data_IF_464034898529
#
_entry.id   IF_464034898529
#
_cell.length_a   1.000
_cell.length_b   1.000
_cell.length_c   1.000
_cell.angle_alpha   90.00
_cell.angle_beta   90.00
_cell.angle_gamma   90.00
#
_symmetry.space_group_name_H-M   'P 1'
#
loop_
_entity.id
_entity.type
_entity.pdbx_description
1 polymer ?
#
# COMPACT_ATOMS: atom_id res chain seq x y z
N UNK A 1 -16.97 -15.84 -10.37
CA UNK A 1 -16.18 -15.18 -10.95
C UNK A 1 -14.76 -15.65 -10.38
N UNK A 2 -13.77 -15.84 -11.53
CA UNK A 2 -12.24 -16.44 -10.63
C UNK A 2 -11.33 -15.15 -11.69
N UNK A 3 -10.97 -14.48 -10.47
CA UNK A 3 -9.79 -13.14 -10.46
C UNK A 3 -8.56 -13.78 -10.29
N UNK A 4 -8.01 -13.37 -11.63
CA UNK A 4 -6.36 -13.28 -11.12
C UNK A 4 -5.81 -12.21 -10.61
N UNK A 5 -5.28 -11.88 -9.52
CA UNK A 5 -4.31 -10.99 -9.02
C UNK A 5 -3.21 -10.86 -9.61
N UNK A 6 -2.68 -9.79 -10.29
CA UNK A 6 -1.46 -9.78 -10.54
C UNK A 6 -0.31 -8.69 -9.66
N UNK A 7 0.46 -8.85 -8.96
CA UNK A 7 1.38 -7.63 -7.89
C UNK A 7 2.39 -7.98 -7.79
N UNK A 8 3.27 -6.99 -7.66
CA UNK A 8 4.42 -6.99 -7.12
C UNK A 8 4.80 -7.25 -5.53
N UNK A 9 3.49 -7.12 -5.13
CA UNK A 9 4.15 -7.32 -3.38
C UNK A 9 2.61 -8.02 -3.41
N UNK A 10 2.71 -9.05 -2.14
CA UNK A 10 1.63 -9.80 -1.83
C UNK A 10 1.68 -10.35 -0.02
N UNK A 11 1.71 -10.92 0.66
CA UNK A 11 2.22 -10.61 2.36
C UNK A 11 2.61 -12.45 1.68
N UNK A 12 3.90 -12.90 2.98
CA UNK A 12 4.25 -14.66 2.20
C UNK A 12 4.40 -14.93 3.88
N UNK A 13 4.50 -16.18 4.52
CA UNK A 13 4.83 -16.62 5.63
C UNK A 13 6.28 -16.00 6.16
N UNK A 14 7.30 -15.69 5.26
CA UNK A 14 8.64 -15.37 5.78
C UNK A 14 8.58 -13.21 5.84
N UNK A 15 7.47 -12.57 5.36
CA UNK A 15 7.49 -11.35 4.87
C UNK A 15 5.69 -10.97 5.29
N UNK A 16 5.24 -11.48 6.25
CA UNK A 16 4.28 -11.15 6.34
C UNK A 16 3.22 -9.93 6.33
N UNK A 17 4.41 -8.40 6.74
CA UNK A 17 3.68 -6.93 6.47
C UNK A 17 3.93 -6.50 5.27
N UNK A 18 4.38 -7.63 4.16
CA UNK A 18 4.62 -7.01 2.76
C UNK A 18 3.07 -6.80 1.78
N UNK A 19 2.12 -5.42 2.13
CA UNK A 19 1.27 -5.62 0.97
C UNK A 19 -0.22 -6.10 1.38
N UNK A 20 0.09 -5.98 2.93
CA UNK A 20 -1.41 -6.66 3.88
C UNK A 20 -2.25 -5.90 3.11
N UNK A 21 -2.27 -4.63 2.42
CA UNK A 21 -3.90 -4.04 1.97
C UNK A 21 -4.28 -4.96 0.52
N UNK A 22 -3.63 -5.56 -0.24
CA UNK A 22 -4.18 -6.49 -0.75
C UNK A 22 -4.49 -7.11 -0.22
N UNK A 23 -3.67 -8.52 0.60
CA UNK A 23 -5.18 -9.44 1.23
C UNK A 23 -5.85 -8.93 1.71
N UNK A 24 -6.39 -7.91 2.57
CA UNK A 24 -7.67 -7.23 3.19
C UNK A 24 -8.85 -7.73 1.94
N UNK A 25 -7.98 -6.51 0.51
CA UNK A 25 -9.00 -6.40 -0.18
C UNK A 25 -9.70 -8.12 -0.79
N UNK A 26 -8.29 -8.84 -0.98
CA UNK A 26 -8.55 -10.06 -1.83
C UNK A 26 -9.54 -11.09 -1.14
N UNK A 27 -9.43 -11.32 0.61
CA UNK A 27 -10.38 -11.82 1.54
C UNK A 27 -11.92 -10.94 1.48
N UNK A 28 -11.70 -9.79 1.46
CA UNK A 28 -13.32 -9.19 0.91
C UNK A 28 -14.05 -9.80 -0.64
N UNK A 29 -13.39 -9.49 -1.06
CA UNK A 29 -13.33 -10.31 -2.48
C UNK A 29 -14.20 -11.80 -2.17
N UNK A 30 -13.19 -12.41 -1.66
CA UNK A 30 -13.88 -14.02 -1.61
C UNK A 30 -14.89 -14.08 -0.63
N UNK A 31 -14.86 -13.05 0.65
CA UNK A 31 -16.42 -13.03 1.25
C UNK A 31 -17.63 -12.89 0.65
N UNK A 32 -17.19 -12.18 -0.47
CA UNK A 32 -18.54 -12.17 -1.55
C UNK A 32 -18.32 -12.52 -2.79
N UNK A 33 -17.96 -14.03 -2.43
CA UNK A 33 -18.37 -15.14 -3.48
C UNK A 33 -17.25 -14.97 -4.93
N UNK A 34 -15.73 -14.60 -4.57
CA UNK A 34 -15.02 -14.19 -6.07
C UNK A 34 -14.16 -15.40 -5.70
N UNK A 35 -13.73 -16.10 -6.20
CA UNK A 35 -12.92 -17.23 -7.02
C UNK A 35 -11.12 -16.14 -6.87
N UNK A 36 -10.41 -16.48 -5.97
CA UNK A 36 -8.94 -15.59 -5.76
C UNK A 36 -8.11 -16.31 -6.32
N UNK A 37 -7.42 -15.86 -7.07
CA UNK A 37 -5.67 -16.56 -7.28
C UNK A 37 -4.80 -15.18 -7.58
N UNK A 38 -3.56 -15.42 -6.71
CA UNK A 38 -2.62 -14.24 -6.92
C UNK A 38 -1.42 -14.83 -7.56
N UNK A 39 -0.87 -14.05 -8.61
CA UNK A 39 0.66 -14.19 -9.41
C UNK A 39 1.14 -12.74 -8.92
N UNK A 40 2.37 -13.58 -7.74
CA UNK A 40 2.84 -12.26 -7.43
C UNK A 40 5.04 -12.91 -7.80
N UNK A 41 5.58 -12.44 -8.73
CA UNK A 41 6.31 -13.02 -9.99
C UNK A 41 7.46 -12.16 -9.10
N UNK A 42 8.61 -12.80 -8.60
CA UNK A 42 10.21 -12.63 -7.96
C UNK A 42 11.11 -12.31 -9.32
N UNK A 43 11.80 -11.81 -9.36
CA UNK A 43 12.97 -11.52 -9.78
C UNK A 43 14.19 -11.98 -9.50
N UNK A 44 14.56 -12.96 -10.27
CA UNK A 44 16.19 -13.75 -10.03
C UNK A 44 17.28 -13.06 -11.25
N UNK A 45 17.76 -12.17 -10.59
CA UNK A 45 19.00 -11.97 -11.29
C UNK A 45 20.11 -13.34 -11.75
N UNK A 46 20.93 -13.00 -13.17
CA UNK A 46 21.90 -14.32 -13.52
C UNK A 46 23.12 -14.14 -12.77
N UNK A 47 23.81 -15.06 -12.80
CA UNK A 47 24.87 -14.84 -11.67
C UNK A 47 26.25 -14.00 -11.79
N UNK A 48 26.50 -13.49 -13.11
CA UNK A 48 27.13 -12.11 -12.92
C UNK A 48 26.76 -11.12 -12.39
N UNK A 49 25.47 -10.97 -12.54
CA UNK A 49 25.20 -9.14 -11.84
C UNK A 49 24.98 -9.86 -10.51
N UNK A 50 25.14 -11.13 -9.84
CA UNK A 50 24.61 -11.71 -8.28
C UNK A 50 26.65 -11.11 -7.65
N UNK A 51 27.28 -11.25 -8.03
CA UNK A 51 28.70 -10.67 -7.89
C UNK A 51 28.64 -9.15 -7.64
N UNK A 52 28.06 -8.24 -8.56
CA UNK A 52 28.30 -6.97 -8.18
C UNK A 52 28.06 -6.21 -6.88
N UNK A 53 26.98 -6.63 -6.17
CA UNK A 53 26.83 -6.05 -5.15
C UNK A 53 25.99 -7.14 -4.11
N UNK A 54 26.10 -7.17 -2.89
CA UNK A 54 26.50 -8.40 -1.73
C UNK A 54 24.63 -8.00 -1.51
N UNK A 55 23.61 -6.81 -1.52
CA UNK A 55 22.43 -6.90 -1.62
C UNK A 55 21.58 -7.80 -3.10
N UNK A 56 22.73 -8.26 -4.31
CA UNK A 56 21.92 -9.15 -5.37
C UNK A 56 22.39 -10.22 -4.90
N UNK A 57 23.20 -11.06 -3.41
CA UNK A 57 23.56 -12.13 -3.69
C UNK A 57 22.08 -12.70 -2.28
N UNK A 58 21.34 -11.45 -1.43
CA UNK A 58 20.12 -12.22 -0.97
C UNK A 58 19.77 -13.05 -1.54
N UNK A 59 19.12 -14.47 -0.95
CA UNK A 59 18.44 -15.33 -1.25
C UNK A 59 16.65 -14.77 -1.31
N UNK A 60 16.31 -14.89 -1.98
CA UNK A 60 14.31 -14.46 -2.02
C UNK A 60 13.85 -16.35 -0.70
N UNK A 61 13.64 -15.62 0.23
CA UNK A 61 13.48 -16.92 0.76
C UNK A 61 11.64 -17.14 1.04
N UNK A 62 11.03 -16.60 0.30
CA UNK A 62 9.41 -16.15 0.16
C UNK A 62 9.00 -17.89 -0.64
N UNK A 63 7.66 -18.71 -0.53
CA UNK A 63 7.25 -20.20 -0.86
C UNK A 63 7.43 -19.58 -2.58
N UNK A 64 7.65 -20.48 -3.08
CA UNK A 64 7.20 -20.66 -4.48
C UNK A 64 5.87 -20.70 -4.56
N UNK A 65 5.18 -21.00 -3.63
CA UNK A 65 3.75 -21.25 -3.54
C UNK A 65 3.46 -21.88 -1.98
N UNK A 66 1.80 -20.87 -1.83
CA UNK A 66 1.51 -20.73 -0.54
C UNK A 66 0.13 -20.88 -0.52
N UNK A 67 -1.03 -21.63 0.57
CA UNK A 67 -1.88 -20.75 0.29
C UNK A 67 -2.45 -19.58 1.96
N UNK A 68 -2.54 -18.69 1.92
CA UNK A 68 -3.07 -17.67 2.32
C UNK A 68 -4.10 -17.27 3.04
N UNK A 69 -4.96 -17.55 4.02
CA UNK A 69 -6.15 -17.43 4.43
C UNK A 69 -7.49 -17.57 2.96
N UNK A 70 -6.81 -18.97 2.35
CA UNK A 70 -7.85 -19.32 1.70
C UNK A 70 -8.06 -18.70 0.30
N UNK A 71 -6.72 -18.04 -0.41
CA UNK A 71 -6.14 -17.36 -1.58
C UNK A 71 -4.92 -18.49 -1.70
N UNK A 72 -5.08 -19.15 -3.06
CA UNK A 72 -3.51 -19.37 -3.82
C UNK A 72 -2.66 -18.35 -4.29
N UNK A 73 -1.33 -18.65 -3.79
CA UNK A 73 -0.44 -17.44 -4.33
C UNK A 73 0.67 -18.01 -4.75
N UNK A 74 1.28 -18.12 -6.04
CA UNK A 74 1.96 -18.03 -7.23
C UNK A 74 3.38 -17.40 -7.32
N UNK A 75 4.14 -17.60 -6.83
CA UNK A 75 5.43 -16.53 -7.08
C UNK A 75 6.31 -17.38 -7.90
N UNK A 76 6.30 -17.19 -9.52
CA UNK A 76 7.32 -17.44 -10.33
C UNK A 76 8.15 -16.62 -10.15
N UNK A 77 9.24 -17.29 -10.87
CA UNK A 77 10.37 -16.41 -10.95
C UNK A 77 10.62 -16.11 -12.27
N UNK A 78 10.94 -14.77 -12.37
CA UNK A 78 11.17 -14.23 -14.08
C UNK A 78 12.97 -13.43 -14.04
N UNK A 79 13.21 -13.40 -15.08
CA UNK A 79 15.24 -13.09 -15.67
C UNK A 79 15.08 -11.69 -15.40
N UNK A 80 15.91 -11.39 -14.44
CA UNK A 80 16.16 -9.44 -13.80
C UNK A 80 17.40 -8.98 -14.09
N UNK A 81 17.19 -7.94 -14.57
CA UNK A 81 18.54 -7.07 -14.65
C UNK A 81 18.65 -6.00 -13.80
N UNK A 82 19.84 -5.39 -13.19
CA UNK A 82 19.94 -4.46 -12.41
C UNK A 82 19.46 -2.77 -12.61
N UNK A 83 18.81 -2.25 -12.36
CA UNK A 83 18.25 -1.19 -12.60
C UNK A 83 16.42 -1.30 -13.72
N UNK A 84 16.18 -2.26 -13.82
CA UNK A 84 15.66 -2.65 -14.76
C UNK A 84 14.78 -2.00 -15.23
N UNK A 85 14.23 -1.36 -13.94
CA UNK A 85 12.99 -0.15 -13.83
C UNK A 85 13.12 1.11 -14.70
N UNK A 86 14.30 1.51 -14.95
CA UNK A 86 14.88 2.69 -15.29
C UNK A 86 15.29 2.57 -17.17
N UNK A 87 15.53 1.31 -17.18
CA UNK A 87 16.19 1.12 -18.80
C UNK A 87 15.68 0.08 -19.71
N UNK A 88 15.68 -1.43 -18.96
CA UNK A 88 15.23 -2.86 -19.34
C UNK A 88 13.64 -3.07 -19.10
N UNK A 89 12.92 -2.64 -18.89
CA UNK A 89 11.51 -2.28 -18.41
C UNK A 89 11.03 -4.43 -18.50
N UNK A 90 10.74 -4.70 -16.96
CA UNK A 90 10.79 -6.30 -16.84
C UNK A 90 9.34 -6.43 -17.12
N UNK A 91 7.99 -6.53 -17.52
CA UNK A 91 7.32 -7.15 -17.82
C UNK A 91 7.01 -7.97 -18.86
N UNK A 92 7.45 -7.69 -20.22
CA UNK A 92 7.25 -8.60 -21.20
C UNK A 92 7.94 -9.83 -20.49
N UNK A 93 9.12 -10.33 -19.55
CA UNK A 93 10.06 -11.04 -19.25
C UNK A 93 8.92 -11.77 -18.00
N UNK A 94 8.58 -11.04 -17.07
CA UNK A 94 7.62 -11.27 -16.39
C UNK A 94 6.36 -11.63 -16.93
N UNK A 95 5.29 -11.38 -17.87
CA UNK A 95 4.10 -11.98 -18.88
C UNK A 95 4.71 -13.53 -19.33
N UNK A 96 5.84 -13.82 -19.39
CA UNK A 96 6.46 -14.90 -19.93
C UNK A 96 6.16 -15.99 -18.84
N UNK A 97 6.96 -15.66 -17.85
CA UNK A 97 6.90 -16.39 -16.50
C UNK A 97 5.38 -16.28 -16.02
N UNK A 98 4.20 -15.63 -15.67
CA UNK A 98 3.02 -15.49 -15.76
C UNK A 98 2.39 -16.28 -16.33
N UNK A 99 2.44 -16.22 -17.68
CA UNK A 99 2.08 -17.08 -18.56
C UNK A 99 2.07 -18.76 -18.58
N UNK A 100 3.64 -19.25 -18.07
CA UNK A 100 4.37 -20.35 -18.06
C UNK A 100 3.48 -20.76 -16.27
N UNK A 101 3.28 -19.82 -15.32
CA UNK A 101 2.73 -20.45 -14.29
C UNK A 101 1.43 -21.34 -14.60
N UNK A 102 0.44 -19.89 -15.33
CA UNK A 102 -1.17 -20.09 -15.40
C UNK A 102 -1.23 -21.53 -16.41
N UNK A 103 -0.20 -21.55 -17.35
CA UNK A 103 -0.23 -23.02 -18.15
C UNK A 103 0.08 -24.30 -17.10
N UNK A 104 0.90 -24.15 -15.94
CA UNK A 104 1.50 -25.30 -15.03
C UNK A 104 0.66 -25.53 -14.29
N UNK A 105 -0.15 -24.08 -13.76
CA UNK A 105 -1.16 -24.91 -12.56
C UNK A 105 -2.82 -24.50 -12.93
N UNK A 106 -2.77 -24.66 -14.39
CA UNK A 106 -4.06 -25.15 -15.01
C UNK A 106 -5.13 -24.09 -14.67
N UNK A 107 -5.03 -22.98 -14.70
CA UNK A 107 -5.17 -21.11 -14.05
C UNK A 107 -6.28 -21.33 -15.09
N UNK A 108 -7.56 -20.73 -14.67
CA UNK A 108 -8.51 -20.47 -15.92
C UNK A 108 -9.14 -19.26 -15.24
N UNK A 109 -8.59 -18.30 -14.96
CA UNK A 109 -9.22 -16.80 -14.91
C UNK A 109 -10.51 -16.37 -15.32
N UNK A 110 -11.48 -15.82 -15.54
CA UNK A 110 -12.62 -14.71 -16.15
C UNK A 110 -11.88 -13.16 -16.75
N UNK A 111 -11.09 -12.78 -15.37
CA UNK A 111 -10.76 -11.66 -15.34
C UNK A 111 -9.51 -11.20 -15.01
N UNK A 112 -8.40 -10.39 -15.20
CA UNK A 112 -7.24 -10.17 -14.26
C UNK A 112 -7.41 -9.11 -13.64
N UNK A 113 -6.67 -8.77 -12.82
CA UNK A 113 -6.62 -7.32 -12.02
C UNK A 113 -5.29 -7.16 -11.68
N UNK A 114 -4.79 -6.16 -12.36
CA UNK A 114 -3.38 -5.56 -12.22
C UNK A 114 -2.89 -4.50 -10.71
N UNK A 115 -2.30 -4.63 -9.96
CA UNK A 115 -1.75 -3.80 -9.02
C UNK A 115 -0.57 -3.35 -9.24
N UNK A 116 -0.71 -2.04 -9.56
CA UNK A 116 0.95 -1.10 -10.06
C UNK A 116 0.86 -0.88 -11.40
N UNK A 117 1.15 -0.16 -11.95
CA UNK A 117 0.81 0.38 -14.07
C UNK A 117 1.96 -0.89 -14.41
N UNK A 118 3.15 -0.70 -13.21
CA UNK A 118 4.33 -1.20 -13.65
C UNK A 118 5.28 -1.92 -12.79
N UNK A 119 5.77 -3.44 -12.48
CA UNK A 119 5.84 -4.51 -13.83
C UNK A 119 4.41 -4.40 -13.92
N UNK A 120 3.59 -4.72 -13.36
CA UNK A 120 2.06 -5.92 -12.95
C UNK A 120 1.22 -5.75 -14.36
N UNK A 121 0.85 -4.32 -14.33
CA UNK A 121 0.22 -3.63 -15.14
C UNK A 121 0.55 -4.15 -16.88
N UNK A 122 1.49 -3.45 -17.20
CA UNK A 122 2.61 -3.80 -18.00
C UNK A 122 2.68 -5.49 -18.87
N UNK A 123 2.66 -6.30 -17.42
CA UNK A 123 2.37 -7.86 -18.15
C UNK A 123 1.22 -8.42 -18.06
N UNK A 124 0.52 -7.19 -17.02
CA UNK A 124 -1.09 -7.73 -17.46
C UNK A 124 -1.74 -7.23 -18.87
N UNK A 125 -1.56 -6.87 -19.26
CA UNK A 125 -1.69 -6.49 -21.06
C UNK A 125 -1.18 -7.65 -21.59
N UNK A 126 -0.08 -7.49 -21.38
CA UNK A 126 0.49 -8.77 -22.11
C UNK A 126 -0.25 -10.40 -22.53
N UNK A 127 -0.43 -10.84 -20.94
CA UNK A 127 -1.29 -11.62 -20.41
C UNK A 127 -2.41 -11.85 -21.03
N UNK A 128 -3.17 -10.65 -20.50
CA UNK A 128 -4.78 -10.17 -21.53
C UNK A 128 -4.69 -10.64 -22.46
N UNK A 129 -4.21 -10.19 -23.54
CA UNK A 129 -3.78 -10.27 -25.07
C UNK A 129 -3.66 -11.57 -25.60
N UNK A 130 -2.75 -12.49 -24.60
CA UNK A 130 -2.97 -13.87 -24.85
C UNK A 130 -3.76 -14.95 -24.60
N UNK A 131 -4.43 -14.15 -23.75
CA UNK A 131 -5.60 -15.16 -23.19
C UNK A 131 -7.05 -15.28 -23.66
N UNK A 132 -7.03 -13.42 -24.25
CA UNK A 132 -8.40 -13.57 -24.72
C UNK A 132 -9.13 -12.80 -23.43
N UNK A 133 -9.17 -12.41 -22.30
CA UNK A 133 -9.64 -12.04 -21.26
C UNK A 133 -9.18 -10.47 -20.82
N UNK A 134 -10.35 -9.71 -20.03
CA UNK A 134 -10.10 -8.47 -20.14
C UNK A 134 -9.01 -8.07 -18.67
N UNK A 135 -8.09 -7.43 -18.42
CA UNK A 135 -7.70 -6.98 -17.38
C UNK A 135 -8.42 -5.18 -16.94
N UNK A 136 -8.31 -5.18 -15.25
CA UNK A 136 -8.40 -3.86 -14.97
C UNK A 136 -7.28 -3.68 -14.04
N UNK A 137 -6.78 -2.16 -13.86
CA UNK A 137 -5.65 -1.61 -13.09
C UNK A 137 -5.74 -1.41 -11.99
N UNK A 138 -5.18 -1.41 -10.95
CA UNK A 138 -5.26 -0.37 -9.91
C UNK A 138 -3.93 0.20 -9.95
N UNK A 139 -3.80 1.36 -9.95
CA UNK A 139 -2.76 2.53 -9.72
C UNK A 139 -2.58 2.74 -7.87
N UNK A 140 -1.05 2.66 -7.29
CA UNK A 140 -0.82 2.53 -6.08
C UNK A 140 -0.56 4.08 -5.20
N UNK A 141 0.55 5.11 -6.27
CA UNK A 141 1.15 6.02 -6.07
C UNK A 141 2.65 6.36 -6.56
N UNK A 142 3.47 5.27 -6.04
CA UNK A 142 4.83 5.14 -6.78
C UNK A 142 4.81 5.23 -8.54
N UNK A 143 3.89 3.92 -8.94
CA UNK A 143 3.18 3.41 -10.08
C UNK A 143 3.12 4.92 -11.27
N UNK A 144 2.38 5.58 -10.83
CA UNK A 144 2.15 7.48 -11.22
C UNK A 144 3.46 7.86 -11.16
N UNK A 145 3.71 8.34 -9.75
CA UNK A 145 4.53 9.32 -9.48
C UNK A 145 5.76 9.66 -9.37
N UNK A 146 6.41 8.15 -8.98
CA UNK A 146 7.79 7.76 -9.45
C UNK A 146 8.26 7.10 -11.03
N UNK A 147 7.70 6.16 -11.07
CA UNK A 147 8.20 5.15 -11.93
C UNK A 147 8.08 5.91 -13.62
N UNK A 148 7.03 6.55 -13.94
CA UNK A 148 7.35 6.88 -15.37
C UNK A 148 7.63 7.87 -15.46
N UNK A 149 8.57 9.10 -14.33
CA UNK A 149 9.89 9.39 -14.20
C UNK A 149 11.19 9.23 -14.68
N UNK A 150 11.07 7.89 -14.46
CA UNK A 150 12.64 7.16 -14.50
C UNK A 150 13.17 7.43 -15.90
N UNK A 151 12.39 7.40 -16.64
CA UNK A 151 13.12 7.61 -18.31
C UNK A 151 11.65 7.45 -19.28
N UNK A 152 12.24 8.35 -20.67
CA UNK A 152 11.45 7.70 -21.75
C UNK A 152 10.47 6.27 -21.75
N UNK A 153 11.62 5.35 -21.65
CA UNK A 153 11.38 4.11 -21.84
C UNK A 153 10.11 3.50 -20.78
N UNK A 154 10.30 4.03 -19.31
CA UNK A 154 9.46 3.68 -18.31
C UNK A 154 8.21 4.48 -18.55
N UNK A 155 7.82 5.90 -19.02
CA UNK A 155 7.10 6.79 -19.20
C UNK A 155 6.01 5.69 -20.13
N UNK A 156 6.48 5.12 -21.65
CA UNK A 156 6.10 4.38 -22.25
C UNK A 156 5.33 3.37 -22.20
N UNK A 157 6.47 2.77 -20.95
CA UNK A 157 5.84 0.88 -20.22
C UNK A 157 4.53 1.80 -19.49
N UNK A 158 4.09 2.76 -18.88
CA UNK A 158 3.19 3.04 -18.37
C UNK A 158 1.84 3.48 -19.25
N UNK A 159 2.24 3.99 -19.71
CA UNK A 159 0.98 4.43 -20.76
C UNK A 159 0.67 3.27 -21.51
N UNK A 160 1.71 2.32 -21.82
CA UNK A 160 0.98 1.04 -22.42
C UNK A 160 0.21 0.27 -21.16
N UNK A 161 0.54 0.01 -20.20
CA UNK A 161 -0.34 -0.43 -19.24
C UNK A 161 -1.81 0.07 -18.94
N UNK A 162 -1.24 1.74 -18.84
CA UNK A 162 -2.66 2.22 -18.78
C UNK A 162 -3.94 2.47 -19.80
N UNK A 163 -3.17 2.34 -21.49
CA UNK A 163 -4.40 2.15 -22.84
C UNK A 163 -4.36 0.68 -22.77
N UNK A 164 -4.19 -0.46 -21.90
CA UNK A 164 -4.50 -1.47 -23.07
C UNK A 164 -5.18 -2.10 -21.50
N UNK A 165 -5.96 -1.31 -20.41
CA UNK A 165 -6.36 -1.69 -19.24
C UNK A 165 -8.41 -1.43 -19.94
N UNK A 166 -8.79 -2.62 -19.43
CA UNK A 166 -10.45 -2.49 -20.01
C UNK A 166 -11.06 -1.37 -18.60
N UNK A 167 -10.70 -1.24 -17.62
CA UNK A 167 -10.61 -0.07 -16.83
C UNK A 167 -9.74 0.11 -15.41
N UNK A 168 -9.69 1.21 -15.00
CA UNK A 168 -8.55 2.01 -14.01
C UNK A 168 -9.31 2.33 -12.95
N UNK A 169 -8.52 2.25 -11.87
CA UNK A 169 -8.80 2.60 -10.17
C UNK A 169 -7.65 3.33 -9.80
N UNK A 170 -7.69 4.80 -9.11
CA UNK A 170 -6.79 5.18 -8.51
C UNK A 170 -6.84 5.18 -7.10
N UNK A 171 -6.33 4.99 -6.19
CA UNK A 171 -6.47 5.18 -4.82
C UNK A 171 -6.86 6.36 -4.04
N UNK A 172 -6.67 7.65 -4.50
CA UNK A 172 -6.93 9.03 -4.43
C UNK A 172 -7.14 9.26 -5.23
N UNK A 173 -7.89 10.43 -5.37
CA UNK A 173 -8.16 11.91 -6.19
C UNK A 173 -6.98 12.32 -6.40
N UNK A 174 -6.11 12.56 -5.63
CA UNK A 174 -5.01 13.22 -6.06
C UNK A 174 -3.66 12.57 -6.83
N UNK A 175 -4.19 11.14 -7.29
CA UNK A 175 -3.32 10.37 -7.99
C UNK A 175 -4.28 9.78 -9.08
N UNK A 176 -5.45 10.31 -9.01
CA UNK A 176 -6.23 9.97 -10.33
C UNK A 176 -5.97 11.60 -11.45
N UNK A 177 -5.89 12.46 -10.76
CA UNK A 177 -5.42 13.86 -11.16
C UNK A 177 -3.85 13.79 -11.94
N UNK A 178 -3.12 13.26 -10.76
CA UNK A 178 -1.54 12.58 -11.87
C UNK A 178 -1.39 11.96 -12.39
N UNK A 179 -2.57 11.10 -12.60
CA UNK A 179 -2.51 10.01 -14.03
C UNK A 179 -2.76 10.38 -15.12
N UNK A 180 -4.17 11.46 -15.14
CA UNK A 180 -4.33 12.11 -16.56
C UNK A 180 -3.45 12.95 -16.92
N UNK A 181 -2.43 13.87 -15.92
CA UNK A 181 -1.73 14.56 -16.65
C UNK A 181 -0.60 13.48 -17.71
N UNK A 182 -0.14 12.40 -16.85
CA UNK A 182 0.69 11.21 -17.39
C UNK A 182 -0.37 10.91 -19.22
N UNK A 183 -0.83 10.59 -18.90
CA UNK A 183 -2.36 9.64 -20.01
C UNK A 183 -3.41 10.06 -20.41
N UNK A 184 -3.44 10.65 -21.41
CA UNK A 184 -5.03 11.17 -22.24
C UNK A 184 -6.77 10.08 -21.33
N UNK A 185 -5.87 8.56 -20.07
CA UNK A 185 -7.00 7.76 -20.12
C UNK A 185 -7.50 8.74 -18.86
N UNK A 186 -9.35 8.23 -18.54
CA UNK A 186 -9.55 8.68 -17.19
C UNK A 186 -9.18 7.06 -16.56
N UNK A 187 -9.49 7.44 -14.88
CA UNK A 187 -9.86 6.67 -14.06
C UNK A 187 -10.96 6.72 -13.22
N UNK A 188 -11.26 5.40 -12.38
CA UNK A 188 -12.46 6.13 -11.17
C UNK A 188 -11.28 6.11 -10.21
N UNK A 189 -11.99 6.65 -8.71
CA UNK A 189 -11.18 6.67 -7.54
C UNK A 189 -12.00 5.29 -6.81
N UNK A 190 -11.12 4.78 -6.49
CA UNK A 190 -11.40 3.29 -5.51
C UNK A 190 -10.63 3.35 -4.44
N UNK A 191 -10.82 3.82 -3.16
CA UNK A 191 -9.62 3.67 -1.96
C UNK A 191 -9.26 2.11 -1.60
N UNK A 192 -8.40 2.67 -1.03
CA UNK A 192 -7.78 0.90 -0.07
C UNK A 192 -8.64 1.03 0.52
N UNK A 193 -9.25 0.47 1.25
CA UNK A 193 -10.16 0.40 2.77
C UNK A 193 -9.32 -0.65 3.52
N UNK A 194 -9.54 -0.42 5.31
CA UNK A 194 -9.31 -1.24 6.44
C UNK A 194 -10.46 -2.43 6.36
N UNK A 195 -10.05 -3.27 6.91
CA UNK A 195 -11.41 -4.54 8.33
C UNK A 195 -11.72 -3.65 8.99
N UNK A 196 -12.49 -2.92 9.34
CA UNK A 196 -13.07 -1.78 10.68
C UNK A 196 -12.94 -2.44 11.67
N UNK A 197 -14.22 -3.52 11.87
CA UNK A 197 -14.23 -5.17 12.38
C UNK A 197 -12.58 -5.41 13.76
N UNK A 198 -11.67 -4.96 12.69
CA UNK A 198 -10.06 -4.98 13.34
C UNK A 198 -9.69 -3.89 13.79
N UNK A 199 -10.13 -3.20 14.29
CA UNK A 199 -9.56 -1.63 14.64
C UNK A 199 -11.09 -1.39 15.43
N UNK A 200 -11.19 -1.72 16.76
CA UNK A 200 -11.93 -1.57 17.58
C UNK A 200 -11.60 -1.31 19.02
N UNK A 201 -12.19 -0.53 19.87
CA UNK A 201 -11.59 -0.13 20.68
C UNK A 201 -11.83 -1.37 21.85
N UNK A 202 -10.43 -1.39 22.23
CA UNK A 202 -10.39 -2.64 23.71
C UNK A 202 -10.81 -2.57 24.78
N UNK A 203 -11.06 -3.42 25.36
CA UNK A 203 -11.09 -3.32 26.97
C UNK A 203 -10.02 -2.92 27.72
N UNK A 204 -8.87 -2.65 27.58
CA UNK A 204 -7.69 -2.70 27.89
C UNK A 204 -7.04 -1.15 27.86
N UNK A 205 -6.77 -1.00 29.12
CA UNK A 205 -6.44 0.75 29.19
C UNK A 205 -5.54 0.68 28.49
N UNK A 206 -4.76 2.17 28.42
CA UNK A 206 -3.61 2.79 27.80
C UNK A 206 -2.34 2.16 28.43
N UNK A 207 -2.55 2.46 29.90
CA UNK A 207 -1.04 1.94 30.49
C UNK A 207 -0.96 0.64 30.93
N UNK A 208 -2.35 -0.54 30.54
CA UNK A 208 -1.90 -1.82 30.59
C UNK A 208 -1.47 -2.13 29.10
N UNK A 209 -1.68 -1.53 28.28
CA UNK A 209 -1.15 -2.01 26.77
C UNK A 209 0.22 -1.51 26.58
N UNK A 210 1.05 -0.13 27.34
CA UNK A 210 2.21 0.26 27.24
C UNK A 210 2.68 -0.65 28.07
N UNK A 211 1.88 -1.42 29.65
CA UNK A 211 3.24 -1.66 30.37
C UNK A 211 3.64 -3.38 29.42
N UNK A 212 2.25 -3.98 29.02
CA UNK A 212 2.44 -5.27 28.06
C UNK A 212 3.60 -4.71 26.65
N UNK A 213 3.41 -3.74 26.34
CA UNK A 213 4.76 -3.45 25.04
C UNK A 213 5.81 -3.23 25.67
N UNK A 214 6.32 -3.00 26.61
CA UNK A 214 7.54 -2.00 27.71
C UNK A 214 7.55 -0.94 27.38
N UNK A 215 6.41 0.22 26.83
CA UNK A 215 6.94 1.49 26.59
C UNK A 215 6.16 2.39 28.02
N UNK A 216 7.49 3.26 28.06
CA UNK A 216 7.34 4.15 28.97
C UNK A 216 5.78 4.31 29.59
N UNK A 217 5.09 4.60 30.51
CA UNK A 217 3.93 5.43 31.18
C UNK A 217 3.77 6.34 31.08
N UNK A 218 5.46 7.17 31.73
CA UNK A 218 5.17 8.62 32.42
C UNK A 218 5.69 9.74 31.33
N UNK A 219 5.39 9.10 29.89
CA UNK A 219 5.92 9.93 28.18
C UNK A 219 4.63 10.13 27.46
N UNK A 220 4.61 10.97 26.81
CA UNK A 220 3.90 11.64 25.73
C UNK A 220 4.42 10.60 24.55
N UNK A 221 3.86 9.59 24.07
CA UNK A 221 4.17 8.74 22.69
C UNK A 221 3.75 9.35 21.79
N UNK A 222 4.38 9.66 20.62
CA UNK A 222 4.55 9.81 19.47
C UNK A 222 4.87 8.20 18.53
N UNK A 223 3.98 7.90 18.13
CA UNK A 223 4.12 6.69 17.46
C UNK A 223 4.04 6.92 15.88
N UNK A 224 5.25 6.68 15.30
CA UNK A 224 5.52 6.36 13.61
C UNK A 224 5.38 5.01 13.45
N UNK A 225 4.54 4.13 11.94
CA UNK A 225 4.33 3.20 11.73
C UNK A 225 4.35 3.01 10.74
N UNK A 226 5.54 2.14 10.11
CA UNK A 226 6.14 2.04 8.61
C UNK A 226 7.57 1.72 8.37
N UNK A 227 7.82 1.18 7.18
CA UNK A 227 9.47 1.49 6.48
C UNK A 227 10.02 2.46 7.12
N UNK A 228 11.07 1.67 7.53
CA UNK A 228 11.76 2.94 8.26
C UNK A 228 12.95 3.15 7.28
N UNK A 229 12.29 4.48 6.56
CA UNK A 229 13.21 5.09 5.46
C UNK A 229 13.01 6.32 5.06
N UNK A 230 14.16 7.49 4.36
CA UNK A 230 13.97 8.76 4.64
C UNK A 230 12.79 9.65 4.31
N UNK A 231 12.59 8.46 2.68
CA UNK A 231 11.33 9.15 2.02
C UNK A 231 9.65 8.98 2.95
N UNK A 232 9.81 8.38 4.42
CA UNK A 232 9.01 8.38 5.43
C UNK A 232 8.80 9.48 6.29
N UNK A 233 9.93 10.37 6.01
CA UNK A 233 10.22 11.67 7.42
C UNK A 233 10.35 11.15 8.41
N UNK A 234 11.22 9.99 8.63
CA UNK A 234 11.55 9.18 9.82
C UNK A 234 12.62 10.19 10.91
N UNK A 235 13.43 11.06 9.40
CA UNK A 235 14.42 11.62 10.53
C UNK A 235 13.78 13.01 10.43
N UNK A 236 13.19 13.75 9.93
CA UNK A 236 12.22 14.52 10.63
C UNK A 236 11.37 14.52 12.00
N UNK A 237 10.55 13.42 11.95
CA UNK A 237 10.23 12.97 13.55
C UNK A 237 11.30 12.97 13.97
N UNK A 238 12.38 12.20 14.46
CA UNK A 238 13.94 12.28 15.11
C UNK A 238 13.84 13.63 15.87
N UNK A 239 14.11 14.72 14.67
CA UNK A 239 14.40 16.03 15.02
C UNK A 239 13.42 16.58 15.81
N UNK A 240 12.21 16.58 15.40
CA UNK A 240 11.01 17.07 15.56
C UNK A 240 10.56 16.82 16.89
N UNK A 241 10.95 15.57 17.76
CA UNK A 241 10.88 15.04 19.10
C UNK A 241 12.07 15.13 20.01
N UNK A 242 13.41 15.04 19.10
CA UNK A 242 14.25 15.49 20.12
C UNK A 242 14.82 17.35 20.34
N UNK A 243 14.17 18.00 19.30
CA UNK A 243 13.91 19.62 20.04
C UNK A 243 12.89 20.19 20.93
N UNK A 244 11.68 18.63 21.61
CA UNK A 244 10.87 19.22 22.61
C UNK A 244 11.66 18.52 23.74
N UNK A 245 10.11 18.72 24.90
CA UNK A 245 10.87 18.29 26.34
C UNK A 245 10.96 16.92 26.51
N UNK A 246 11.69 16.53 27.44
CA UNK A 246 11.91 15.25 28.09
C UNK A 246 10.56 14.48 28.24
N UNK A 247 9.29 15.46 28.31
CA UNK A 247 8.06 14.26 28.21
C UNK A 247 7.59 13.43 27.18
N UNK A 248 8.14 14.03 26.27
CA UNK A 248 8.09 13.32 24.50
C UNK A 248 9.07 11.80 24.20
N UNK A 249 8.21 11.06 23.91
CA UNK A 249 9.02 10.07 23.10
C UNK A 249 8.56 9.74 22.36
N UNK A 250 9.66 9.65 20.50
CA UNK A 250 9.21 8.67 19.65
C UNK A 250 9.33 7.57 20.06
N UNK A 251 8.23 6.54 19.08
CA UNK A 251 8.20 5.10 19.12
C UNK A 251 8.09 4.39 17.89
N UNK A 252 9.08 4.16 16.66
CA UNK A 252 9.24 3.66 15.79
C UNK A 252 8.75 2.52 15.48
N UNK A 253 7.82 2.02 14.69
CA UNK A 253 7.57 0.86 14.64
C UNK A 253 7.79 -0.04 13.34
N UNK A 254 8.36 -0.27 13.05
CA UNK A 254 8.79 -0.92 11.49
C UNK A 254 10.05 -1.11 11.43
N UNK A 255 10.89 -1.57 10.15
CA UNK A 255 12.05 -2.15 9.75
C UNK A 255 12.67 -0.83 8.45
N UNK A 256 13.95 -1.06 8.12
CA UNK A 256 14.14 0.08 7.59
C UNK A 256 16.01 0.05 7.50
N UNK A 257 16.78 0.93 6.82
CA UNK A 257 18.35 1.30 6.55
C UNK A 257 18.00 2.51 7.53
N UNK A 258 16.97 3.35 8.25
CA UNK A 258 16.95 4.36 9.25
C UNK A 258 16.83 3.60 10.39
N UNK A 259 17.16 1.91 10.94
CA UNK A 259 16.93 1.70 12.00
C UNK A 259 18.17 1.97 12.85
N UNK A 260 19.18 1.67 12.25
CA UNK A 260 20.49 1.99 13.34
C UNK A 260 20.66 3.15 14.10
N UNK A 261 20.34 4.14 13.48
CA UNK A 261 20.79 5.62 13.27
C UNK A 261 19.64 6.06 14.52
N UNK A 262 18.01 5.88 14.37
CA UNK A 262 16.91 6.16 15.16
C UNK A 262 17.62 5.20 16.46
N UNK A 263 17.80 4.36 16.91
CA UNK A 263 18.46 3.83 18.34
C UNK A 263 19.58 4.56 18.36
N UNK A 264 20.50 5.15 17.86
CA UNK A 264 21.65 6.04 17.97
C UNK A 264 21.30 6.90 18.26
N UNK A 265 20.02 7.77 17.57
CA UNK A 265 19.36 8.72 18.62
C UNK A 265 18.95 8.70 19.66
N UNK A 266 18.65 7.83 20.84
CA UNK A 266 17.34 6.86 21.35
C UNK A 266 16.51 7.16 21.83
N UNK A 267 15.88 6.77 20.24
CA UNK A 267 14.47 6.56 20.56
C UNK A 267 13.89 4.45 20.54
N UNK A 268 12.90 4.88 20.80
CA UNK A 268 12.54 3.22 21.11
C UNK A 268 11.95 2.65 19.75
N UNK A 269 12.78 1.55 19.16
CA UNK A 269 12.52 1.03 17.62
C UNK A 269 12.29 -0.44 17.85
N UNK A 270 11.26 -0.51 17.64
CA UNK A 270 10.40 -2.17 17.73
C UNK A 270 11.02 -3.12 16.70
N UNK A 271 11.86 -2.68 15.86
CA UNK A 271 11.88 -3.58 14.16
C UNK A 271 10.10 -3.92 13.86
N UNK A 272 10.13 -4.98 12.44
CA UNK A 272 8.97 -4.99 12.04
C UNK A 272 8.16 -5.64 13.32
N UNK A 273 6.95 -5.59 13.70
CA UNK A 273 6.05 -6.18 13.98
C UNK A 273 5.04 -6.93 13.57
N UNK A 274 4.20 -8.12 13.75
CA UNK A 274 3.44 -8.52 13.27
C UNK A 274 1.82 -8.04 13.00
N UNK A 275 1.07 -7.51 11.99
CA UNK A 275 -0.07 -6.37 11.61
C UNK A 275 -1.10 -6.59 12.87
N UNK A 276 -1.33 -7.39 12.93
CA UNK A 276 -2.31 -7.72 14.53
C UNK A 276 -2.13 -7.17 15.44
N UNK A 277 -0.49 -6.81 15.37
CA UNK A 277 -0.06 -6.08 16.69
C UNK A 277 -0.08 -4.53 16.68
N UNK A 278 0.04 -3.98 15.18
CA UNK A 278 -0.14 -2.63 14.53
C UNK A 278 -1.47 -1.79 15.81
N UNK A 279 -2.87 -2.27 15.93
CA UNK A 279 -3.52 -1.73 16.60
C UNK A 279 -2.65 -1.09 18.19
N UNK A 280 -2.20 -2.60 19.18
CA UNK A 280 -1.96 -2.20 20.32
C UNK A 280 -0.80 -1.11 20.75
N UNK A 281 0.03 -0.90 19.45
CA UNK A 281 1.01 0.55 19.35
C UNK A 281 0.11 2.04 19.24
N UNK A 282 -0.74 1.70 17.97
CA UNK A 282 -1.98 2.73 17.97
C UNK A 282 -2.34 3.47 19.18
N UNK A 283 -3.15 2.31 19.84
CA UNK A 283 -3.77 2.38 21.14
C UNK A 283 -2.96 2.55 22.81
N UNK A 284 -1.46 2.63 22.60
CA UNK A 284 -0.86 2.96 23.39
C UNK A 284 -0.21 4.42 23.61
N UNK A 285 -0.14 4.97 22.15
CA UNK A 285 -0.14 6.27 21.55
C UNK A 285 -0.59 7.53 21.88
N UNK A 286 0.17 8.64 22.26
CA UNK A 286 -0.91 9.46 22.37
C UNK A 286 -1.17 10.48 21.00
N UNK A 287 -0.23 10.08 20.06
CA UNK A 287 -0.22 10.67 18.64
C UNK A 287 0.45 9.81 17.64
N UNK A 288 -0.22 9.70 16.56
CA UNK A 288 -0.06 8.79 15.17
C UNK A 288 0.92 10.25 13.97
N UNK A 289 2.16 10.13 13.73
CA UNK A 289 2.78 10.64 13.40
C UNK A 289 3.15 10.13 12.07
N UNK A 290 2.88 10.72 11.03
CA UNK A 290 3.67 10.23 9.30
C UNK A 290 3.82 11.26 8.20
N UNK A 291 5.17 12.20 8.70
CA UNK A 291 5.58 12.80 7.81
C UNK A 291 6.52 12.65 6.66
N UNK A 292 5.49 11.88 6.39
CA UNK A 292 6.05 11.19 4.37
C UNK A 292 6.26 12.56 3.53
N UNK A 293 7.03 12.30 2.59
CA UNK A 293 7.10 12.77 1.23
C UNK A 293 6.55 12.88 0.39
N UNK A 294 6.06 11.10 0.31
CA UNK A 294 5.16 10.82 -0.99
C UNK A 294 4.32 9.63 -0.45
N UNK A 295 2.80 9.81 -0.61
CA UNK A 295 1.96 8.20 -0.25
C UNK A 295 1.23 8.20 -1.64
N UNK A 296 0.68 6.70 -1.41
CA UNK A 296 -0.44 6.86 -2.51
C UNK A 296 -1.76 7.00 -1.68
N UNK A 297 -1.68 6.24 -0.56
CA UNK A 297 -3.20 6.32 0.42
C UNK A 297 -2.27 5.35 1.42
N UNK A 298 -2.26 5.92 2.71
CA UNK A 298 -2.07 6.19 3.90
C UNK A 298 -2.53 5.34 4.82
N UNK A 299 -2.51 3.76 4.74
CA UNK A 299 -3.47 3.20 5.33
C UNK A 299 -2.91 3.12 7.04
N UNK A 300 -2.13 3.33 7.60
CA UNK A 300 -1.80 3.36 9.09
C UNK A 300 -2.40 4.85 9.60
N UNK A 301 -2.90 6.01 8.96
CA UNK A 301 -3.50 6.80 9.20
C UNK A 301 -4.97 6.52 9.16
N UNK A 302 -5.17 5.30 8.03
CA UNK A 302 -6.54 4.96 8.05
C UNK A 302 -6.72 4.21 9.35
N UNK A 303 -5.80 3.62 9.90
CA UNK A 303 -6.23 2.79 10.85
C UNK A 303 -6.09 3.33 12.22
N UNK A 304 -5.28 4.33 12.54
CA UNK A 304 -5.46 5.41 13.29
C UNK A 304 -6.75 5.92 13.89
N UNK A 305 -7.06 6.75 12.61
CA UNK A 305 -8.59 7.70 12.35
C UNK A 305 -9.47 6.14 12.93
N UNK A 306 -9.35 5.09 12.37
CA UNK A 306 -10.21 3.62 13.19
C UNK A 306 -10.09 3.55 14.34
N UNK A 307 -9.51 3.86 15.49
CA UNK A 307 -9.04 3.85 16.63
C UNK A 307 -9.44 5.25 17.38
N UNK A 308 -9.63 6.37 16.14
CA UNK A 308 -10.22 7.76 17.14
C UNK A 308 -8.78 8.18 17.76
N UNK A 309 -7.35 7.75 16.83
CA UNK A 309 -6.15 8.53 17.75
C UNK A 309 -5.96 9.55 17.12
N UNK A 310 -5.14 10.42 17.87
CA UNK A 310 -4.79 11.73 17.11
C UNK A 310 -3.91 11.64 16.15
N UNK A 311 -3.96 12.27 14.92
CA UNK A 311 -3.01 11.98 13.76
C UNK A 311 -2.10 13.25 13.43
N UNK A 312 -1.38 13.80 13.24
CA UNK A 312 -0.08 14.11 12.78
C UNK A 312 0.21 13.75 10.87
N UNK A 313 -0.14 14.48 10.02
CA UNK A 313 0.37 13.50 8.67
C UNK A 313 0.63 15.05 7.89
N UNK A 314 1.70 14.32 6.79
CA UNK A 314 1.70 15.48 5.71
C UNK A 314 0.66 15.34 4.53
N UNK A 315 0.69 16.76 3.74
CA UNK A 315 -0.64 16.51 2.64
C UNK A 315 0.15 16.56 1.59
N UNK A 316 0.28 14.88 1.45
CA UNK A 316 0.73 14.08 -0.11
C UNK A 316 -0.43 12.77 -0.06
N UNK A 317 -0.09 12.77 -1.13
CA UNK A 317 -1.08 11.62 -2.14
C UNK A 317 -2.20 11.59 -1.67
N UNK A 318 -3.19 10.91 -1.09
CA UNK A 318 -4.53 10.75 -0.14
C UNK A 318 -4.97 11.13 0.71
N UNK A 319 -3.75 11.53 1.65
CA UNK A 319 -3.63 11.98 2.98
C UNK A 319 -5.19 13.40 3.23
N UNK A 320 -5.69 13.94 2.19
CA UNK A 320 -6.30 15.08 1.87
C UNK A 320 -7.50 14.56 2.22
N UNK A 321 -7.93 13.52 1.02
CA UNK A 321 -9.26 12.52 1.26
C UNK A 321 -9.53 11.88 2.38
N UNK A 322 -8.69 11.71 3.72
CA UNK A 322 -8.64 11.36 4.72
C UNK A 322 -9.64 12.44 5.76
N UNK A 323 -9.12 13.67 5.91
CA UNK A 323 -9.26 14.94 6.66
C UNK A 323 -9.69 15.54 6.22
N UNK A 324 -11.00 15.38 4.80
CA UNK A 324 -11.78 16.05 4.53
C UNK A 324 -11.84 17.49 5.11
N UNK A 325 -12.78 17.89 5.77
CA UNK A 325 -12.79 19.49 6.02
C UNK A 325 -11.93 20.14 7.48
N UNK A 326 -11.02 18.78 7.24
CA UNK A 326 -9.95 18.90 8.56
C UNK A 326 -8.58 19.02 8.38
N UNK A 327 -8.84 19.17 6.48
CA UNK A 327 -7.22 19.20 5.78
C UNK A 327 -6.30 20.32 6.63
N UNK A 328 -6.70 21.69 7.36
CA UNK A 328 -6.09 22.16 7.98
C UNK A 328 -4.99 21.86 8.79
N UNK A 329 -5.16 20.27 9.52
CA UNK A 329 -4.32 19.84 10.45
C UNK A 329 -3.30 18.81 9.38
N UNK A 330 -3.47 19.01 8.24
CA UNK A 330 -2.23 18.40 7.45
C UNK A 330 -0.96 19.15 7.69
N UNK A 331 0.16 19.46 7.45
CA UNK A 331 1.33 19.49 7.60
C UNK A 331 2.15 19.43 6.10
N UNK A 332 2.67 20.90 5.92
CA UNK A 332 3.68 20.44 4.74
C UNK A 332 4.89 19.64 5.50
N UNK A 333 5.73 18.80 4.08
CA UNK A 333 6.60 17.68 4.39
C UNK A 333 7.88 18.19 4.28
N UNK A 334 8.68 17.84 5.11
CA UNK A 334 10.20 18.49 5.53
C UNK A 334 10.51 19.50 6.21
N UNK A 335 9.65 19.90 7.20
CA UNK A 335 9.95 20.82 8.33
C UNK A 335 9.79 20.22 9.72
N UNK A 336 10.87 19.44 10.29
CA UNK A 336 10.96 19.08 11.95
C UNK A 336 10.54 20.09 12.67
N UNK A 337 10.26 21.34 12.61
CA UNK A 337 9.76 22.91 13.32
C UNK A 337 8.38 22.56 13.28
N UNK A 338 7.58 22.58 12.31
CA UNK A 338 6.43 22.30 12.31
C UNK A 338 5.76 21.45 12.61
N UNK A 339 6.54 20.13 12.43
CA UNK A 339 6.07 19.22 13.44
C UNK A 339 6.10 18.89 14.38
N UNK A 340 7.33 19.55 15.52
CA UNK A 340 7.41 19.79 16.99
C UNK A 340 6.14 20.39 17.19
N UNK A 341 5.76 21.59 16.12
CA UNK A 341 4.92 22.61 16.62
C UNK A 341 3.35 22.11 16.79
N UNK A 342 3.06 21.41 15.78
CA UNK A 342 1.89 20.71 15.93
C UNK A 342 2.37 19.42 16.91
N UNK A 343 2.98 18.82 17.16
CA UNK A 343 3.01 17.93 18.48
C UNK A 343 2.60 18.35 20.19
N UNK A 344 3.18 20.09 19.77
CA UNK A 344 2.40 20.51 20.99
C UNK A 344 1.13 21.32 20.72
N UNK A 345 0.77 21.92 19.85
CA UNK A 345 -0.58 21.72 19.48
C UNK A 345 -1.88 20.86 19.71
N UNK A 346 -1.24 19.62 19.77
CA UNK A 346 -2.09 18.61 19.88
C UNK A 346 -1.96 18.11 21.39
N UNK A 347 -1.02 17.96 21.90
CA UNK A 347 -0.81 17.47 23.38
C UNK A 347 -1.88 19.48 24.41
N UNK A 348 -1.71 20.21 23.63
CA UNK A 348 -2.50 20.96 24.89
C UNK A 348 -3.86 21.11 24.06
N UNK A 349 -4.43 20.21 23.17
CA UNK A 349 -5.72 20.15 23.04
C UNK A 349 -6.24 20.83 21.79
N UNK A 350 -5.62 21.70 21.31
CA UNK A 350 -6.04 23.19 20.18
C UNK A 350 -6.28 22.40 18.90
N UNK A 351 -5.76 21.40 18.57
CA UNK A 351 -5.78 21.01 17.21
C UNK A 351 -6.72 19.84 16.81
N UNK A 352 -6.71 18.88 18.43
CA UNK A 352 -7.70 17.49 18.39
C UNK A 352 -8.61 17.55 19.23
N UNK A 353 -10.03 17.53 18.80
CA UNK A 353 -10.69 17.47 19.88
C UNK A 353 -11.79 16.29 19.67
N UNK A 354 -12.60 15.64 21.16
CA UNK A 354 -13.43 14.71 20.78
C UNK A 354 -14.39 14.81 19.16
N UNK A 355 -14.66 15.95 18.96
CA UNK A 355 -15.74 15.78 17.77
C UNK A 355 -15.02 15.83 16.35
N UNK A 356 -13.68 16.51 16.25
CA UNK A 356 -12.79 15.85 15.31
C UNK A 356 -12.42 14.42 14.87
N UNK A 357 -12.02 13.59 16.49
CA UNK A 357 -11.86 12.39 16.14
C UNK A 357 -13.00 11.48 15.41
N UNK A 358 -14.42 11.91 16.15
CA UNK A 358 -15.62 11.33 15.62
C UNK A 358 -15.84 11.40 14.12
N UNK A 359 -15.83 12.86 13.45
CA UNK A 359 -15.73 12.99 11.86
C UNK A 359 -15.23 12.64 11.56
N UNK A 360 -13.45 12.44 11.65
CA UNK A 360 -13.10 11.38 11.11
C UNK A 360 -12.71 10.40 10.84
N UNK A 361 -13.65 9.46 12.24
CA UNK A 361 -13.84 8.08 11.85
C UNK A 361 -15.10 8.20 11.54
N UNK A 362 -16.04 8.96 11.54
CA UNK A 362 -17.28 8.95 10.26
C UNK A 362 -16.72 8.69 9.00
N UNK A 363 -15.71 9.75 8.71
CA UNK A 363 -15.20 9.73 7.12
C UNK A 363 -14.33 8.21 6.98
N UNK A 364 -13.72 7.31 7.76
CA UNK A 364 -13.02 6.15 7.33
C UNK A 364 -14.10 5.18 7.27
N UNK A 365 -15.20 5.26 8.36
CA UNK A 365 -15.95 4.67 7.99
C UNK A 365 -17.14 4.33 6.51
N UNK A 366 -17.23 5.31 6.21
CA UNK A 366 -17.93 5.67 4.93
C UNK A 366 -17.07 5.46 3.87
N UNK A 367 -15.76 5.70 3.59
CA UNK A 367 -15.01 5.93 2.49
C UNK A 367 -14.25 4.62 2.40
N UNK A 368 -13.76 4.28 3.75
CA UNK A 368 -12.44 3.67 3.10
C UNK A 368 -13.11 1.92 4.48
N UNK A 369 -14.14 1.87 4.35
CA UNK A 369 -14.36 0.39 5.15
C UNK A 369 -14.15 -0.86 3.24
N UNK A 370 -12.94 -1.62 3.89
CA UNK A 370 -12.67 -2.80 2.85
C UNK A 370 -13.96 -2.95 2.40
N UNK A 371 -14.91 -3.41 3.22
CA UNK A 371 -15.84 -4.65 2.85
C UNK A 371 -17.17 -3.59 1.71
N UNK A 372 -17.29 -2.45 1.62
CA UNK A 372 -17.59 -1.76 1.12
C UNK A 372 -17.08 -1.56 -0.62
N UNK A 373 -15.86 -1.16 -0.25
CA UNK A 373 -14.88 -0.96 -0.94
C UNK A 373 -14.55 -1.99 -2.02
N UNK A 374 -14.68 -3.34 -1.23
CA UNK A 374 -14.55 -4.63 -2.23
C UNK A 374 -16.28 -5.09 -3.02
N UNK A 375 -16.90 -4.41 -1.96
CA UNK A 375 -18.53 -4.45 -3.04
C UNK A 375 -18.45 -3.84 -4.26
N UNK A 376 -17.92 -2.46 -4.33
CA UNK A 376 -17.57 -1.58 -5.18
C UNK A 376 -16.97 -2.13 -6.46
N UNK A 377 -15.57 -2.65 -6.03
CA UNK A 377 -14.61 -3.27 -7.18
C UNK A 377 -15.44 -4.61 -8.02
N UNK A 378 -16.52 -5.22 -6.60
CA UNK A 378 -16.91 -6.34 -7.75
C UNK A 378 -17.77 -6.17 -8.45
N UNK A 379 -18.63 -5.42 -8.31
CA UNK A 379 -19.66 -4.29 -9.49
C UNK A 379 -18.84 -3.61 -10.35
N UNK A 380 -17.75 -3.10 -10.21
CA UNK A 380 -16.51 -3.42 -11.37
C UNK A 380 -16.36 -3.83 -12.64
N UNK A 381 -15.84 -5.56 -11.48
CA UNK A 381 -15.52 -6.51 -12.22
C UNK A 381 -16.99 -7.28 -12.69
N UNK A 382 -17.89 -7.20 -12.50
CA UNK A 382 -19.19 -7.57 -13.66
C UNK A 382 -19.52 -6.49 -14.71
N UNK A 383 -19.20 -5.56 -14.31
CA UNK A 383 -19.33 -4.54 -15.51
C UNK A 383 -18.01 -4.79 -16.97
N UNK A 384 -17.08 -4.88 -16.28
CA UNK A 384 -15.91 -4.73 -17.20
C UNK A 384 -16.11 -6.38 -18.23
N UNK A 385 -16.91 -7.81 -17.19
CA UNK A 385 -16.84 -8.76 -17.84
C UNK A 385 -18.28 -8.81 -18.87
N UNK A 386 -19.12 -7.67 -18.67
CA UNK A 386 -19.96 -8.19 -19.32
C UNK A 386 -19.75 -7.45 -20.52
N UNK A 387 -19.21 -5.95 -20.78
CA UNK A 387 -18.72 -5.58 -21.98
C UNK A 387 -17.86 -5.92 -22.70
N UNK A 388 -16.98 -6.96 -22.18
CA UNK A 388 -16.33 -7.88 -23.10
C UNK A 388 -16.76 -9.24 -23.57
N UNK A 389 -17.97 -9.76 -22.84
CA UNK A 389 -18.81 -10.78 -23.62
C UNK A 389 -20.01 -10.62 -24.62
N UNK A 390 -20.26 -8.95 -24.65
CA UNK A 390 -20.87 -8.35 -25.89
C UNK A 390 -19.87 -8.22 -27.06
N UNK A 391 -18.69 -7.35 -26.93
CA UNK A 391 -17.82 -7.28 -27.76
C UNK A 391 -17.46 -8.95 -28.62
N UNK A 392 -17.25 -9.99 -27.90
CA UNK A 392 -16.93 -10.79 -28.28
C UNK A 392 -18.02 -11.80 -29.12
N UNK A 393 -19.15 -11.26 -29.04
CA UNK A 393 -20.33 -11.82 -29.59
C UNK A 393 -20.60 -11.00 -30.77
N UNK A 394 -20.31 -9.68 -30.76
CA UNK A 394 -20.59 -8.99 -31.70
C UNK A 394 -19.08 -9.00 -33.08
N UNK A 395 -18.41 -9.63 -32.49
CA UNK A 395 -17.33 -10.19 -33.29
C UNK A 395 -17.08 -11.18 -34.16
N UNK A 396 -18.15 -12.35 -33.26
CA UNK A 396 -18.70 -13.42 -34.11
C UNK A 396 -20.04 -13.79 -35.03
N UNK A 397 -20.73 -12.45 -35.05
CA UNK A 397 -21.75 -12.36 -36.03
C UNK A 397 -21.63 -11.45 -36.90
N UNK A 398 -20.37 -10.82 -37.43
CA UNK A 398 -19.86 -10.07 -38.27
C UNK A 398 -18.93 -10.70 -39.14
#
# INVERSE_FOLDING_TARGET
MKVLWMTSVYPSSEKPGEGVFHETQAQELRKLGAEMTVICPRPKLAAPFRMLKKTYRQKDIRPAHEWRKGVSVHRPFYRAVPGQLKWAQPHKRMASSILSAIKKHGLKPDLIHAHFAMPSGGAAAIVSKALGIPYVLTLHGSDVNVYPHYSKSAHRAFTFAVREAADIYAVSGSLREQMKKLSEADCSVLPIGITLDAFQKRNETKEAIRKRLGLPSDKKLIVFIGRLVKEKGVFDLSKAVQSLDERFEAVFVGDGPAKSSLRDAAHIVTGQVPNDKIQDYLLASDIMALPSYSEGMPTVVIEALALKVPVICTDVGGAASLFGKYQRLLIRPGSPETLAESILQYDEGAAWTPQTADELYQTVRTYFDASQNAKALKEKYRTVMNRAGQEENLSKEG
#
